data_IF_877072535824
#
_entry.id   IF_877072535824
#
_cell.length_a   1.000
_cell.length_b   1.000
_cell.length_c   1.000
_cell.angle_alpha   90.00
_cell.angle_beta   90.00
_cell.angle_gamma   90.00
#
_symmetry.space_group_name_H-M   'P 1'
#
loop_
_entity.id
_entity.type
_entity.pdbx_description
1 polymer ?
#
# COMPACT_ATOMS: atom_id res chain seq x y z
N UNK A 1 55.74 -7.10 24.38
CA UNK A 1 54.99 -7.50 25.93
C UNK A 1 53.90 -7.03 25.79
N UNK A 2 52.59 -7.79 26.16
CA UNK A 2 51.63 -7.50 26.24
C UNK A 2 51.15 -6.73 27.32
N UNK A 3 50.62 -5.52 27.66
CA UNK A 3 50.67 -5.24 29.03
C UNK A 3 48.32 -4.90 29.56
N UNK A 4 47.96 -5.68 30.16
CA UNK A 4 46.39 -6.09 30.28
C UNK A 4 45.69 -4.79 30.56
N UNK A 5 44.86 -3.97 29.60
CA UNK A 5 43.86 -2.98 30.57
C UNK A 5 42.86 -3.33 30.98
N UNK A 6 42.56 -4.97 30.82
CA UNK A 6 41.40 -5.09 30.99
C UNK A 6 41.12 -5.58 32.64
N UNK A 7 42.20 -5.25 33.53
CA UNK A 7 42.38 -5.99 35.15
C UNK A 7 41.95 -4.76 35.87
N UNK A 8 42.01 -3.28 35.59
CA UNK A 8 41.48 -2.31 36.39
C UNK A 8 40.89 -1.99 36.21
N UNK A 9 39.52 -2.06 35.25
CA UNK A 9 38.44 -1.27 34.80
C UNK A 9 37.31 -2.77 35.58
N UNK A 10 37.66 -4.21 36.47
CA UNK A 10 37.05 -4.97 36.81
C UNK A 10 36.80 -4.58 38.20
N UNK A 11 38.09 -3.32 38.95
CA UNK A 11 38.34 -3.24 40.41
C UNK A 11 37.58 -1.84 40.47
N UNK A 12 37.24 -1.07 39.06
CA UNK A 12 36.20 0.34 39.68
C UNK A 12 34.53 -0.11 39.44
N UNK A 13 34.47 -1.46 38.81
CA UNK A 13 32.64 -2.14 38.64
C UNK A 13 32.38 -2.57 39.96
N UNK A 14 33.34 -3.39 40.39
CA UNK A 14 33.18 -3.67 41.64
C UNK A 14 32.70 -3.29 42.91
N UNK A 15 34.00 -1.92 43.10
CA UNK A 15 33.64 -0.82 43.87
C UNK A 15 31.88 0.35 43.63
N UNK A 16 32.06 0.22 42.92
CA UNK A 16 30.95 0.85 42.38
C UNK A 16 29.70 0.14 43.12
N UNK A 17 29.31 -1.30 42.85
CA UNK A 17 28.51 -2.30 43.12
C UNK A 17 28.70 -2.34 44.91
N UNK A 18 29.51 -2.47 45.26
CA UNK A 18 29.95 -2.48 46.75
C UNK A 18 28.94 -0.65 47.62
N UNK A 19 29.41 0.14 46.39
CA UNK A 19 28.77 1.44 46.90
C UNK A 19 27.35 1.54 46.89
N UNK A 20 26.63 0.79 46.18
CA UNK A 20 24.94 0.64 45.40
C UNK A 20 24.67 -0.32 46.90
N UNK A 21 25.45 -1.09 47.11
CA UNK A 21 24.62 -2.17 47.98
C UNK A 21 24.66 -1.18 49.43
N UNK A 22 25.75 -0.85 50.07
CA UNK A 22 25.99 -0.11 50.83
C UNK A 22 24.48 1.32 51.24
N UNK A 23 24.33 1.46 50.25
CA UNK A 23 23.25 2.84 49.81
C UNK A 23 22.14 2.36 50.28
N UNK A 24 21.56 0.97 49.84
CA UNK A 24 20.55 0.13 50.06
C UNK A 24 20.57 0.05 51.21
N UNK A 25 21.36 -0.83 51.76
CA UNK A 25 21.13 -1.45 53.25
C UNK A 25 20.89 -0.64 54.50
N UNK A 26 21.24 1.69 54.31
CA UNK A 26 21.46 2.38 54.88
C UNK A 26 19.91 2.76 54.83
N UNK A 27 18.79 2.38 53.71
CA UNK A 27 18.15 2.83 53.64
C UNK A 27 16.52 1.70 54.16
N UNK A 28 17.35 0.62 54.40
CA UNK A 28 16.39 -0.44 54.96
C UNK A 28 16.05 0.09 56.34
N UNK A 29 16.34 0.60 57.28
CA UNK A 29 16.30 0.60 58.08
C UNK A 29 16.07 1.79 59.74
N UNK A 30 14.49 2.23 58.86
CA UNK A 30 13.88 2.76 60.25
C UNK A 30 12.22 2.75 59.35
N UNK A 31 11.61 1.93 60.42
CA UNK A 31 10.39 2.34 61.64
C UNK A 31 10.12 0.74 62.15
N UNK A 32 10.08 1.31 63.24
CA UNK A 32 9.83 0.50 64.25
C UNK A 32 8.34 0.68 65.09
N UNK A 33 7.75 0.17 65.43
CA UNK A 33 6.62 -0.35 66.50
C UNK A 33 5.16 0.85 66.48
N UNK A 34 4.55 -0.09 65.90
CA UNK A 34 2.89 0.66 66.34
C UNK A 34 2.62 -0.34 67.36
N UNK A 35 2.20 0.74 68.83
CA UNK A 35 2.06 0.00 70.40
C UNK A 35 0.86 0.32 70.36
N UNK A 36 0.11 -0.29 70.88
CA UNK A 36 -1.04 0.38 72.30
C UNK A 36 -2.30 -0.68 72.45
N UNK A 37 -2.16 -1.91 73.42
CA UNK A 37 -3.67 -2.42 74.31
C UNK A 37 -3.90 -1.47 75.66
N UNK A 38 -5.13 -1.84 75.70
CA UNK A 38 -5.23 -1.70 77.17
C UNK A 38 -6.38 -0.37 77.87
N UNK A 39 -7.16 -0.94 77.95
CA UNK A 39 -8.16 -0.63 79.09
C UNK A 39 -7.63 -0.53 80.49
N UNK A 40 -7.84 0.51 81.63
CA UNK A 40 -8.06 0.65 82.97
C UNK A 40 -8.52 1.94 83.14
N UNK A 41 -9.03 2.17 84.51
CA UNK A 41 -9.63 3.38 85.88
C UNK A 41 -8.65 4.07 86.10
N UNK A 42 -8.64 5.20 86.29
CA UNK A 42 -8.91 5.93 87.73
C UNK A 42 -9.27 7.56 87.41
N UNK A 43 -10.11 7.78 88.59
CA UNK A 43 -10.63 9.17 88.78
C UNK A 43 -9.87 10.19 89.36
N UNK A 44 -9.83 10.86 89.27
CA UNK A 44 -9.98 12.33 89.93
C UNK A 44 -10.38 13.93 89.29
N UNK A 45 -11.36 14.17 89.68
CA UNK A 45 -11.71 15.68 90.25
C UNK A 45 -10.86 17.13 89.19
N UNK A 46 -11.88 17.53 88.30
CA UNK A 46 -11.84 18.83 87.95
C UNK A 46 -11.27 19.73 89.44
N UNK A 47 -11.00 21.29 89.39
CA UNK A 47 -11.62 22.38 88.62
C UNK A 47 -10.86 23.56 87.83
N UNK A 48 -11.43 23.82 86.59
CA UNK A 48 -11.23 25.32 86.07
C UNK A 48 -10.46 25.52 85.65
N UNK A 49 -10.01 26.45 84.79
CA UNK A 49 -9.79 28.01 84.02
C UNK A 49 -8.71 28.32 83.65
N UNK A 50 -9.00 28.66 82.35
CA UNK A 50 -8.41 29.86 81.21
C UNK A 50 -6.75 30.07 80.93
N UNK A 51 -6.83 29.86 79.82
CA UNK A 51 -6.02 31.33 78.79
C UNK A 51 -4.39 30.64 78.51
N UNK A 52 -4.54 30.44 76.73
CA UNK A 52 -3.68 30.72 76.25
C UNK A 52 -2.08 31.15 76.36
N UNK A 53 -1.37 30.64 76.17
CA UNK A 53 0.42 31.28 76.22
C UNK A 53 0.99 30.45 74.71
N UNK A 54 1.06 30.82 73.32
CA UNK A 54 2.33 30.15 72.40
C UNK A 54 3.14 28.98 72.69
N UNK A 55 3.19 28.73 71.20
CA UNK A 55 4.30 27.53 70.94
C UNK A 55 4.30 27.91 69.50
N UNK A 56 5.86 28.81 69.21
CA UNK A 56 6.28 28.03 68.27
C UNK A 56 7.07 26.82 68.48
N UNK A 57 6.92 25.73 68.23
CA UNK A 57 7.84 24.59 67.82
C UNK A 57 8.38 24.49 66.56
N UNK A 58 9.14 23.26 66.75
CA UNK A 58 10.01 23.26 65.24
C UNK A 58 8.73 22.51 63.92
N UNK A 59 8.97 23.05 63.07
CA UNK A 59 8.21 22.42 61.69
C UNK A 59 8.44 20.75 61.60
N UNK A 60 6.87 20.62 61.67
CA UNK A 60 7.29 19.45 61.21
C UNK A 60 7.91 18.62 59.79
N UNK A 61 9.02 17.69 59.93
CA UNK A 61 9.49 17.49 59.12
C UNK A 61 8.24 17.08 57.30
N UNK A 62 8.75 17.73 56.16
CA UNK A 62 7.67 17.74 55.31
C UNK A 62 8.44 16.94 54.01
N UNK A 63 8.25 15.92 53.65
CA UNK A 63 8.85 15.75 52.29
C UNK A 63 9.02 16.36 51.19
N UNK A 64 9.51 17.07 50.64
CA UNK A 64 9.31 17.45 48.68
C UNK A 64 10.45 17.02 48.45
N UNK A 65 9.86 16.68 46.86
CA UNK A 65 10.43 16.09 45.67
C UNK A 65 10.80 17.13 44.63
N UNK A 66 11.48 17.17 43.51
CA UNK A 66 11.72 18.47 42.61
C UNK A 66 11.15 18.26 41.65
N UNK A 67 9.98 18.94 41.08
CA UNK A 67 9.41 18.62 39.58
C UNK A 67 10.50 18.71 38.59
N UNK A 68 9.91 17.73 37.81
CA UNK A 68 10.91 18.06 36.37
C UNK A 68 9.91 18.14 35.36
N UNK A 69 10.58 18.59 34.45
CA UNK A 69 9.19 18.72 33.11
C UNK A 69 10.16 17.74 32.04
N UNK A 70 9.43 16.69 31.46
CA UNK A 70 9.73 15.60 30.50
C UNK A 70 8.66 15.64 29.66
N UNK A 71 8.84 15.16 28.05
CA UNK A 71 7.90 15.36 27.25
C UNK A 71 7.17 13.74 27.61
N UNK A 72 5.96 13.65 27.81
CA UNK A 72 5.41 12.13 27.73
C UNK A 72 4.76 12.06 26.52
N UNK A 73 4.99 10.95 25.74
CA UNK A 73 3.85 10.93 24.86
C UNK A 73 2.91 10.68 24.80
N UNK A 74 1.93 11.22 24.18
CA UNK A 74 0.09 11.17 24.37
C UNK A 74 -0.38 10.27 23.21
N UNK A 75 -0.49 8.72 23.73
CA UNK A 75 -1.17 7.67 22.85
C UNK A 75 -2.77 8.24 22.86
N UNK A 76 -2.65 7.84 22.00
CA UNK A 76 -4.54 7.21 20.94
C UNK A 76 -4.97 6.12 20.59
N UNK A 77 -5.79 5.53 21.66
CA UNK A 77 -5.36 4.04 21.02
C UNK A 77 -6.98 3.78 19.93
N UNK A 78 -7.23 3.46 19.26
CA UNK A 78 -7.94 2.86 18.41
C UNK A 78 -8.14 1.65 17.85
N UNK A 79 -9.28 1.07 17.11
CA UNK A 79 -9.12 -0.38 16.82
C UNK A 79 -9.65 -0.17 15.73
N UNK A 80 -8.37 -0.58 14.38
CA UNK A 80 -8.52 -0.55 13.18
C UNK A 80 -8.77 -2.13 12.39
N UNK A 81 -9.25 -1.70 11.56
CA UNK A 81 -8.92 -2.82 10.29
C UNK A 81 -8.24 -2.85 9.54
N UNK A 82 -7.45 -4.06 9.28
CA UNK A 82 -6.75 -4.09 8.15
C UNK A 82 -7.06 -4.07 6.39
N UNK A 83 -7.36 -3.21 5.86
CA UNK A 83 -7.88 -3.53 4.60
C UNK A 83 -7.30 -3.33 3.48
N UNK A 84 -7.46 -4.40 2.59
CA UNK A 84 -6.19 -4.61 1.59
C UNK A 84 -6.77 -3.09 0.52
N UNK A 85 -4.99 -2.20 -0.08
CA UNK A 85 -5.11 -1.15 -0.54
C UNK A 85 -6.11 -1.17 -2.08
N UNK A 86 -6.29 -2.29 -2.77
CA UNK A 86 -6.79 -2.40 -4.15
C UNK A 86 -7.05 -3.68 -4.13
N UNK A 87 -8.51 -3.89 -4.95
CA UNK A 87 -8.83 -5.35 -4.98
C UNK A 87 -9.80 -5.35 -6.13
N UNK A 88 -9.07 -6.23 -7.04
CA UNK A 88 -9.14 -5.62 -8.59
C UNK A 88 -10.18 -7.18 -9.30
N UNK A 89 -11.18 -7.57 -9.45
CA UNK A 89 -11.18 -8.61 -10.17
C UNK A 89 -11.45 -8.69 -11.32
N UNK A 90 -10.50 -9.35 -11.81
CA UNK A 90 -9.59 -9.79 -13.22
C UNK A 90 -11.16 -10.38 -14.25
N UNK A 91 -11.79 -9.99 -15.19
CA UNK A 91 -12.34 -10.22 -16.41
C UNK A 91 -11.82 -9.91 -17.70
N UNK A 92 -12.31 -11.13 -18.50
CA UNK A 92 -12.39 -10.95 -20.07
C UNK A 92 -12.59 -9.30 -20.45
N UNK A 93 -11.82 -9.44 -21.70
CA UNK A 93 -12.42 -8.04 -22.65
C UNK A 93 -13.10 -8.91 -23.91
N UNK A 94 -12.80 -10.06 -23.95
CA UNK A 94 -13.50 -10.89 -25.33
C UNK A 94 -13.91 -12.16 -24.65
N UNK A 95 -14.76 -12.39 -25.74
CA UNK A 95 -15.38 -13.86 -25.78
C UNK A 95 -14.85 -14.81 -26.37
N UNK A 96 -15.16 -15.89 -25.64
CA UNK A 96 -14.65 -17.25 -26.10
C UNK A 96 -14.24 -18.44 -24.95
N UNK A 97 -13.76 -19.57 -25.30
CA UNK A 97 -13.92 -20.78 -24.09
C UNK A 97 -12.26 -20.78 -23.14
N UNK A 98 -12.69 -21.02 -22.16
CA UNK A 98 -11.38 -20.58 -21.36
C UNK A 98 -10.68 -22.51 -21.93
N UNK A 99 -9.61 -22.07 -21.80
CA UNK A 99 -8.53 -23.07 -22.35
C UNK A 99 -7.70 -23.36 -21.27
N UNK A 100 -7.20 -22.45 -20.51
CA UNK A 100 -6.36 -22.63 -19.60
C UNK A 100 -5.91 -21.63 -18.17
N UNK A 101 -5.73 -22.20 -17.22
CA UNK A 101 -5.38 -21.05 -16.00
C UNK A 101 -3.95 -21.29 -15.29
N UNK A 102 -3.33 -20.31 -15.47
CA UNK A 102 -2.53 -20.07 -14.91
C UNK A 102 -1.47 -19.95 -13.94
N UNK A 103 -2.30 -20.04 -12.92
CA UNK A 103 -1.97 -19.56 -11.40
C UNK A 103 -2.39 -20.62 -10.48
N UNK A 104 -2.18 -20.42 -9.40
CA UNK A 104 -2.25 -21.68 -8.20
C UNK A 104 -3.18 -20.11 -7.02
N UNK A 105 -4.00 -20.71 -6.41
CA UNK A 105 -5.05 -20.09 -5.35
C UNK A 105 -4.51 -19.68 -4.39
N UNK A 106 -4.28 -18.65 -4.30
CA UNK A 106 -3.97 -17.75 -2.93
C UNK A 106 -1.96 -17.79 -3.18
N UNK A 107 -1.39 -17.53 -4.63
CA UNK A 107 -0.19 -17.37 -5.05
C UNK A 107 0.15 -15.83 -5.19
N UNK A 108 0.72 -15.34 -4.45
CA UNK A 108 1.95 -13.89 -5.25
C UNK A 108 1.98 -13.87 -6.94
N UNK A 109 0.89 -12.65 -7.44
CA UNK A 109 1.29 -12.32 -8.87
C UNK A 109 2.01 -11.29 -8.46
N UNK A 110 2.94 -10.87 -10.01
CA UNK A 110 3.13 -9.52 -10.18
C UNK A 110 1.86 -8.89 -11.31
N UNK A 111 1.89 -7.67 -11.47
CA UNK A 111 0.83 -6.86 -12.85
C UNK A 111 2.25 -7.47 -13.55
N UNK A 112 0.99 -7.86 -14.87
CA UNK A 112 1.70 -9.13 -16.33
C UNK A 112 2.10 -10.32 -16.28
N UNK A 113 1.79 -11.20 -15.26
CA UNK A 113 1.63 -12.29 -15.03
C UNK A 113 0.64 -12.73 -15.78
N UNK A 114 0.52 -13.90 -16.38
CA UNK A 114 -0.49 -14.22 -17.32
C UNK A 114 -1.03 -15.76 -15.93
N UNK A 115 -2.42 -15.09 -16.04
CA UNK A 115 -3.74 -16.04 -15.46
C UNK A 115 -4.37 -16.51 -15.97
N UNK A 116 -4.64 -16.17 -17.43
CA UNK A 116 -6.03 -17.12 -18.16
C UNK A 116 -5.55 -17.15 -19.51
N UNK A 117 -6.08 -17.71 -20.16
CA UNK A 117 -5.82 -18.11 -21.91
C UNK A 117 -7.30 -18.09 -22.57
N UNK A 118 -7.78 -17.36 -23.22
CA UNK A 118 -8.80 -18.02 -23.96
C UNK A 118 -8.21 -18.58 -25.55
N UNK A 119 -9.29 -19.29 -26.00
CA UNK A 119 -9.72 -19.72 -27.40
C UNK A 119 -8.67 -18.40 -28.16
N UNK A 120 -7.89 -18.35 -29.00
CA UNK A 120 -7.06 -17.73 -29.66
C UNK A 120 -7.54 -17.43 -31.16
N UNK A 121 -8.02 -18.90 -32.13
CA UNK A 121 -8.47 -19.13 -32.85
C UNK A 121 -8.94 -18.44 -33.64
N UNK A 122 -10.50 -18.08 -33.26
CA UNK A 122 -11.11 -17.05 -34.06
C UNK A 122 -10.67 -15.34 -34.69
N UNK A 123 -9.78 -14.91 -33.44
CA UNK A 123 -8.69 -13.47 -32.73
C UNK A 123 -7.83 -13.93 -34.32
N UNK A 124 -7.12 -15.14 -34.34
CA UNK A 124 -5.87 -15.23 -35.49
C UNK A 124 -6.53 -15.66 -36.29
N UNK A 125 -8.06 -15.95 -37.03
CA UNK A 125 -7.62 -15.82 -38.22
C UNK A 125 -8.65 -14.37 -38.60
N UNK A 126 -9.11 -13.53 -37.67
CA UNK A 126 -9.61 -12.46 -37.88
C UNK A 126 -8.40 -11.38 -38.16
N UNK A 127 -6.94 -11.72 -37.45
CA UNK A 127 -5.94 -10.79 -37.87
C UNK A 127 -5.35 -11.52 -38.95
N UNK A 128 -5.27 -12.51 -39.74
CA UNK A 128 -4.70 -13.06 -41.19
C UNK A 128 -5.89 -12.53 -41.79
N UNK A 129 -6.78 -12.60 -41.95
CA UNK A 129 -8.05 -11.73 -42.48
C UNK A 129 -7.72 -10.53 -42.92
N UNK A 130 -7.55 -9.48 -41.90
CA UNK A 130 -6.73 -8.25 -41.78
C UNK A 130 -5.54 -8.18 -42.91
N UNK A 131 -4.81 -8.70 -42.21
CA UNK A 131 -3.33 -8.85 -43.14
C UNK A 131 -4.05 -9.06 -44.39
N UNK A 132 -4.10 -10.19 -44.67
CA UNK A 132 -4.77 -10.32 -46.22
C UNK A 132 -5.33 -9.03 -46.77
N UNK A 133 -6.08 -8.09 -46.49
CA UNK A 133 -6.48 -6.81 -46.69
C UNK A 133 -5.81 -5.84 -46.98
N UNK A 134 -4.74 -5.86 -45.79
CA UNK A 134 -3.98 -4.47 -46.16
C UNK A 134 -2.74 -4.96 -47.07
N UNK A 135 -2.38 -6.44 -47.23
CA UNK A 135 -1.27 -6.63 -48.22
C UNK A 135 -2.39 -6.59 -50.05
N UNK A 136 -3.24 -6.89 -49.80
CA UNK A 136 -4.20 -6.58 -51.36
C UNK A 136 -4.14 -5.10 -51.78
N UNK A 137 -4.25 -3.81 -50.52
CA UNK A 137 -4.43 -2.85 -50.83
C UNK A 137 -3.14 -1.89 -51.05
N UNK A 138 -1.71 -2.55 -50.14
CA UNK A 138 -0.53 -2.06 -50.61
C UNK A 138 -0.09 -2.28 -51.89
N UNK A 139 -0.55 -3.74 -52.97
CA UNK A 139 -0.16 -3.97 -53.44
C UNK A 139 -1.36 -2.70 -54.70
N UNK A 140 -2.31 -2.42 -54.43
CA UNK A 140 -3.24 -1.68 -54.90
C UNK A 140 -2.21 0.12 -54.72
N UNK A 141 -2.07 0.00 -53.74
CA UNK A 141 -1.00 1.87 -53.47
C UNK A 141 -0.02 2.06 -54.47
N UNK A 142 0.91 0.48 -54.77
CA UNK A 142 1.63 0.66 -54.98
C UNK A 142 1.75 0.75 -56.70
N UNK A 143 0.92 -0.10 -57.41
CA UNK A 143 0.17 0.07 -58.82
C UNK A 143 -0.23 1.79 -58.55
N UNK A 144 -1.35 2.50 -58.02
CA UNK A 144 -1.21 3.45 -58.64
C UNK A 144 0.38 4.39 -58.20
N UNK A 145 0.98 4.09 -57.13
CA UNK A 145 2.36 5.14 -57.58
C UNK A 145 3.12 4.84 -58.60
N UNK A 146 3.08 3.93 -59.33
CA UNK A 146 3.77 3.41 -60.65
C UNK A 146 3.11 3.91 -61.60
N UNK A 147 1.73 4.36 -61.97
CA UNK A 147 0.92 4.59 -62.81
C UNK A 147 1.15 6.08 -62.62
N UNK A 148 1.25 7.03 -61.49
CA UNK A 148 1.56 8.18 -60.96
C UNK A 148 2.51 8.82 -62.12
N UNK A 149 4.03 8.24 -61.50
CA UNK A 149 5.29 8.01 -62.28
C UNK A 149 5.11 8.30 -63.29
N UNK A 150 4.56 7.50 -64.06
CA UNK A 150 4.47 7.36 -65.15
C UNK A 150 3.99 8.86 -65.88
N UNK A 151 2.74 8.92 -65.50
CA UNK A 151 1.80 9.99 -65.77
C UNK A 151 2.61 11.56 -65.24
N UNK A 152 3.63 11.36 -64.64
CA UNK A 152 4.10 12.64 -64.34
C UNK A 152 5.34 12.81 -65.50
N UNK A 153 5.90 11.74 -65.89
CA UNK A 153 7.07 11.54 -66.96
C UNK A 153 6.30 12.04 -68.28
N UNK A 154 5.06 11.57 -68.45
CA UNK A 154 3.88 11.99 -69.52
C UNK A 154 3.83 13.49 -69.76
N UNK A 155 3.53 14.00 -68.62
CA UNK A 155 2.59 15.87 -68.34
C UNK A 155 4.33 16.56 -68.58
N UNK A 156 5.40 15.96 -68.52
CA UNK A 156 6.66 16.71 -68.76
C UNK A 156 6.72 17.19 -70.54
N UNK A 157 6.52 15.88 -70.89
CA UNK A 157 6.18 15.60 -72.32
C UNK A 157 4.89 16.58 -73.13
N UNK A 158 3.90 16.88 -72.11
CA UNK A 158 2.94 17.59 -72.79
C UNK A 158 1.87 16.51 -73.78
N UNK A 159 2.00 15.28 -73.15
CA UNK A 159 1.45 14.25 -73.84
C UNK A 159 0.13 13.58 -72.88
N UNK A 160 -0.26 14.36 -71.97
CA UNK A 160 -1.13 13.93 -70.59
C UNK A 160 -2.11 15.44 -70.44
N UNK A 161 -3.49 14.95 -69.96
CA UNK A 161 -3.57 16.50 -69.45
C UNK A 161 -3.07 16.74 -68.03
N UNK A 162 -3.11 18.17 -67.41
CA UNK A 162 -3.48 18.09 -65.93
C UNK A 162 -4.27 17.68 -64.93
N UNK A 163 -5.64 17.63 -65.66
CA UNK A 163 -6.58 16.50 -65.22
C UNK A 163 -6.41 14.88 -64.49
N UNK A 164 -5.63 15.03 -65.53
CA UNK A 164 -5.11 13.72 -65.84
C UNK A 164 -4.48 13.16 -64.42
N UNK A 165 -3.31 13.85 -64.34
CA UNK A 165 -2.51 13.56 -63.55
C UNK A 165 -2.75 14.16 -62.09
N UNK A 166 -3.84 14.96 -61.75
CA UNK A 166 -4.69 15.34 -60.42
C UNK A 166 -5.23 14.51 -60.21
N UNK A 167 -6.17 13.69 -61.33
CA UNK A 167 -6.88 12.58 -61.05
C UNK A 167 -5.95 11.44 -60.16
N UNK A 168 -4.64 11.39 -60.78
CA UNK A 168 -3.51 9.71 -60.62
C UNK A 168 -2.85 10.27 -58.80
N UNK A 169 -2.68 11.71 -58.86
CA UNK A 169 -2.62 11.80 -57.53
C UNK A 169 -3.67 11.76 -56.34
N UNK A 170 -4.59 12.14 -56.74
CA UNK A 170 -6.24 11.61 -55.94
C UNK A 170 -5.95 10.42 -55.82
N UNK A 171 -5.92 9.42 -57.00
CA UNK A 171 -5.53 8.30 -56.27
C UNK A 171 -5.23 7.65 -55.62
N UNK A 172 -3.37 8.01 -55.71
CA UNK A 172 -2.19 7.88 -54.41
C UNK A 172 -3.06 8.45 -53.26
N UNK A 173 -3.37 9.12 -52.84
CA UNK A 173 -4.02 10.09 -51.83
C UNK A 173 -5.22 8.98 -51.15
N UNK A 174 -5.92 8.85 -51.65
CA UNK A 174 -7.18 8.06 -51.11
C UNK A 174 -6.48 6.24 -50.87
N UNK A 175 -5.98 5.88 -51.60
CA UNK A 175 -5.45 4.40 -50.98
C UNK A 175 -4.74 4.59 -50.30
N UNK A 176 -3.54 5.19 -50.36
CA UNK A 176 -3.05 6.05 -48.42
C UNK A 176 -3.79 5.99 -47.91
N UNK A 177 -4.94 6.81 -47.58
CA UNK A 177 -5.85 6.75 -47.10
C UNK A 177 -6.67 5.01 -46.14
N UNK A 178 -7.01 4.44 -47.13
CA UNK A 178 -7.25 2.86 -47.52
C UNK A 178 -5.83 1.68 -46.61
N UNK A 179 -4.71 2.54 -46.66
CA UNK A 179 -3.89 1.78 -46.11
C UNK A 179 -4.10 2.15 -44.92
N UNK A 180 -4.31 3.22 -44.46
CA UNK A 180 -4.43 3.63 -43.25
C UNK A 180 -5.41 2.90 -41.92
N UNK A 181 -6.85 3.02 -42.92
CA UNK A 181 -7.65 2.36 -42.30
C UNK A 181 -7.45 0.74 -41.98
N UNK A 182 -6.98 -0.10 -42.98
CA UNK A 182 -6.23 -1.19 -43.02
C UNK A 182 -5.23 -1.47 -42.18
N UNK A 183 -4.00 -0.75 -42.05
CA UNK A 183 -3.31 -0.66 -40.67
C UNK A 183 -4.27 -0.97 -39.31
N UNK A 184 -5.17 0.17 -39.11
CA UNK A 184 -5.87 0.40 -37.70
C UNK A 184 -6.89 -1.08 -37.63
N UNK A 185 -7.41 -1.74 -39.10
CA UNK A 185 -8.22 -3.17 -38.43
C UNK A 185 -7.13 -4.61 -38.14
N UNK A 186 -6.33 -3.93 -38.41
CA UNK A 186 -4.81 -5.09 -38.17
C UNK A 186 -4.83 -5.05 -36.57
N UNK A 187 -4.46 -3.64 -36.28
CA UNK A 187 -4.12 -2.96 -35.04
C UNK A 187 -5.08 -3.85 -34.12
N UNK A 188 -6.87 -3.58 -34.57
CA UNK A 188 -7.73 -4.04 -33.71
C UNK A 188 -8.31 -5.03 -33.47
N UNK A 189 -7.85 -6.31 -34.76
CA UNK A 189 -7.78 -7.68 -34.37
C UNK A 189 -6.53 -8.16 -33.48
N UNK A 190 -5.21 -7.51 -33.68
CA UNK A 190 -4.12 -7.90 -33.09
C UNK A 190 -4.55 -7.86 -31.19
N UNK A 191 -5.38 -6.12 -31.09
CA UNK A 191 -5.80 -6.10 -29.69
C UNK A 191 -6.71 -6.99 -29.15
N UNK A 192 -7.17 -7.78 -30.08
CA UNK A 192 -8.27 -8.62 -29.49
C UNK A 192 -7.79 -9.66 -29.43
N UNK A 193 -6.43 -10.71 -30.14
CA UNK A 193 -5.90 -11.47 -29.66
C UNK A 193 -4.95 -11.59 -28.67
N UNK A 194 -4.41 -10.36 -28.47
CA UNK A 194 -3.72 -9.77 -27.46
C UNK A 194 -4.50 -10.08 -26.12
N UNK A 195 -6.30 -9.62 -25.76
CA UNK A 195 -6.66 -9.65 -24.78
C UNK A 195 -7.38 -11.16 -24.47
N UNK A 196 -7.03 -12.03 -25.73
CA UNK A 196 -7.16 -13.37 -25.36
C UNK A 196 -6.57 -13.77 -24.39
N UNK A 197 -5.50 -13.58 -23.96
CA UNK A 197 -4.17 -13.90 -23.15
C UNK A 197 -4.89 -12.37 -21.63
N UNK A 198 -5.35 -13.20 -20.52
CA UNK A 198 -5.62 -12.41 -19.68
C UNK A 198 -4.57 -12.32 -18.51
N UNK A 199 -4.13 -11.07 -18.68
CA UNK A 199 -3.08 -10.93 -17.47
C UNK A 199 -3.21 -10.78 -16.18
N UNK A 200 -2.26 -10.09 -14.98
CA UNK A 200 -3.12 -9.43 -14.03
C UNK A 200 -2.25 -7.95 -13.75
N UNK A 201 -3.67 -7.39 -13.44
CA UNK A 201 -3.32 -5.99 -13.91
C UNK A 201 -2.68 -5.15 -12.62
N UNK A 202 -2.50 -5.70 -11.49
CA UNK A 202 -2.09 -5.59 -10.63
C UNK A 202 -1.42 -6.29 -9.76
N UNK A 203 -0.18 -6.37 -8.82
CA UNK A 203 0.37 -7.53 -8.08
C UNK A 203 -0.49 -7.55 -6.76
N UNK A 204 -0.38 -8.54 -6.19
CA UNK A 204 -1.41 -8.89 -5.25
C UNK A 204 -1.12 -10.30 -5.34
N UNK A 205 -2.32 -10.82 -4.27
CA UNK A 205 -2.63 -12.29 -3.78
C UNK A 205 -3.60 -12.59 -4.69
N UNK A 206 -3.79 -13.56 -5.57
CA UNK A 206 -4.80 -14.37 -6.11
C UNK A 206 -5.82 -14.92 -5.35
N UNK A 207 -6.84 -14.97 -5.48
CA UNK A 207 -8.10 -15.61 -4.54
C UNK A 207 -8.52 -16.82 -5.04
N UNK A 208 -9.29 -17.30 -5.12
CA UNK A 208 -9.95 -19.00 -5.52
C UNK A 208 -10.33 -18.63 -6.93
N UNK A 209 -10.23 -19.14 -7.76
CA UNK A 209 -10.68 -19.06 -9.43
C UNK A 209 -12.64 -19.08 -8.86
N UNK A 210 -12.87 -18.74 -9.82
CA UNK A 210 -14.48 -18.55 -10.19
C UNK A 210 -15.16 -18.76 -11.46
N UNK A 211 -14.41 -19.95 -12.09
CA UNK A 211 -14.56 -20.30 -13.21
C UNK A 211 -13.46 -21.55 -14.02
N UNK A 212 -13.73 -22.62 -14.16
CA UNK A 212 -13.09 -23.59 -14.65
C UNK A 212 -12.64 -24.06 -15.63
N UNK A 213 -11.72 -24.36 -16.14
CA UNK A 213 -11.43 -24.91 -17.41
C UNK A 213 -12.65 -25.04 -18.31
N UNK A 214 -12.75 -25.00 -19.90
CA UNK A 214 -13.58 -25.37 -20.03
C UNK A 214 -14.69 -24.80 -20.56
N UNK A 215 -15.01 -23.83 -19.59
CA UNK A 215 -16.29 -22.68 -19.46
C UNK A 215 -15.97 -21.83 -20.85
N UNK A 216 -17.39 -21.34 -21.56
CA UNK A 216 -17.37 -20.37 -22.15
C UNK A 216 -17.29 -18.99 -21.31
N UNK A 217 -16.49 -17.93 -21.67
CA UNK A 217 -16.49 -16.60 -21.16
C UNK A 217 -17.02 -15.58 -21.74
N UNK A 218 -17.76 -14.80 -21.21
CA UNK A 218 -17.83 -13.86 -22.15
C UNK A 218 -17.35 -11.88 -21.34
N UNK A 219 -17.13 -11.28 -21.98
CA UNK A 219 -16.98 -10.03 -22.13
C UNK A 219 -18.07 -9.35 -20.87
N UNK A 220 -19.25 -9.51 -20.62
CA UNK A 220 -20.52 -9.04 -20.35
C UNK A 220 -20.27 -9.70 -18.99
N UNK A 221 -19.57 -10.83 -18.31
CA UNK A 221 -19.61 -11.91 -17.22
C UNK A 221 -19.24 -10.67 -15.89
N UNK A 222 -20.18 -10.71 -14.70
CA UNK A 222 -19.56 -9.88 -13.71
C UNK A 222 -19.08 -10.31 -12.81
N UNK A 223 -19.08 -11.79 -12.62
CA UNK A 223 -18.15 -12.84 -11.78
C UNK A 223 -16.86 -12.47 -11.43
N UNK A 224 -16.23 -12.49 -13.00
CA UNK A 224 -15.08 -12.30 -13.44
C UNK A 224 -14.40 -13.82 -13.34
N UNK A 225 -12.73 -13.74 -13.46
CA UNK A 225 -12.26 -15.22 -13.37
C UNK A 225 -11.44 -15.63 -11.97
N UNK A 226 -11.15 -14.49 -11.39
CA UNK A 226 -10.33 -14.07 -10.39
C UNK A 226 -10.03 -13.02 -9.88
N UNK A 227 -10.52 -12.89 -8.48
CA UNK A 227 -9.94 -12.16 -7.66
C UNK A 227 -8.42 -11.29 -6.77
N UNK A 228 -7.96 -10.30 -7.75
CA UNK A 228 -6.91 -10.06 -6.84
C UNK A 228 -6.80 -8.96 -6.12
N UNK A 229 -6.07 -9.81 -4.88
CA UNK A 229 -6.10 -8.60 -3.43
C UNK A 229 -4.76 -8.16 -3.29
N UNK A 230 -4.16 -6.63 -3.51
CA UNK A 230 -3.41 -5.96 -3.11
C UNK A 230 -2.72 -6.08 -1.33
N UNK A 231 -1.59 -6.74 -1.25
CA UNK A 231 -1.82 -7.05 0.19
C UNK A 231 -0.25 -6.11 0.25
N UNK A 232 0.46 -5.25 -0.49
CA UNK A 232 1.38 -4.42 -0.23
C UNK A 232 1.35 -3.23 -1.32
N UNK A 233 1.16 -2.22 -1.29
CA UNK A 233 0.75 -1.62 0.32
C UNK A 233 -0.44 -2.11 1.04
N UNK A 234 -0.90 -2.10 1.97
CA UNK A 234 -1.73 -2.24 2.94
C UNK A 234 -2.28 -0.83 3.70
N UNK A 235 -3.89 -0.94 3.61
CA UNK A 235 -4.15 0.13 4.55
C UNK A 235 -4.61 0.05 5.97
N UNK A 236 -4.69 0.69 6.76
CA UNK A 236 -5.35 0.42 8.20
C UNK A 236 -6.39 1.99 8.17
N UNK A 237 -7.41 1.74 8.41
CA UNK A 237 -8.41 1.92 8.62
C UNK A 237 -9.01 1.89 10.46
N UNK A 238 -8.92 3.04 10.56
CA UNK A 238 -9.00 3.45 12.50
C UNK A 238 -10.20 4.16 12.68
N UNK A 239 -10.61 3.94 14.17
CA UNK A 239 -11.72 4.88 14.28
C UNK A 239 -11.26 5.63 16.15
N UNK A 240 -11.36 6.94 16.11
CA UNK A 240 -10.88 7.52 17.18
C UNK A 240 -12.04 8.30 17.80
N UNK A 241 -12.37 8.17 19.15
CA UNK A 241 -13.39 9.06 19.63
C UNK A 241 -13.55 10.76 19.13
N UNK A 242 -14.83 10.92 19.24
CA UNK A 242 -14.90 12.63 18.40
C UNK A 242 -14.07 13.43 19.59
N UNK A 243 -13.95 13.47 20.69
CA UNK A 243 -13.06 14.09 21.97
C UNK A 243 -11.75 14.16 21.92
N UNK A 244 -11.49 13.11 20.92
CA UNK A 244 -10.13 13.09 20.24
C UNK A 244 -9.83 13.61 19.20
N UNK A 245 -10.59 14.14 18.30
CA UNK A 245 -10.61 14.68 17.00
C UNK A 245 -9.77 15.86 16.94
N UNK A 246 -9.93 17.06 17.87
CA UNK A 246 -10.28 18.35 18.28
C UNK A 246 -8.49 18.42 18.22
N UNK A 247 -7.70 17.22 19.09
CA UNK A 247 -6.37 17.32 19.12
C UNK A 247 -5.35 16.84 18.21
N UNK A 248 -5.93 16.12 17.46
CA UNK A 248 -5.65 15.40 16.26
C UNK A 248 -5.34 16.45 15.18
N UNK A 249 -6.46 17.37 14.50
CA UNK A 249 -6.90 18.58 13.95
C UNK A 249 -6.04 19.35 14.36
N UNK A 250 -5.95 19.95 15.61
CA UNK A 250 -4.83 20.72 16.30
C UNK A 250 -3.23 20.44 15.77
N UNK A 251 -2.70 19.19 16.13
CA UNK A 251 -1.34 18.66 16.10
C UNK A 251 -1.02 18.59 14.49
N UNK A 252 -2.32 18.14 13.18
CA UNK A 252 -1.74 17.84 11.92
C UNK A 252 -1.41 19.49 11.45
N UNK A 253 -2.40 20.81 11.89
CA UNK A 253 -1.96 21.96 11.50
C UNK A 253 -1.24 22.62 11.85
N UNK A 254 -0.58 22.24 13.06
CA UNK A 254 0.96 22.57 13.73
C UNK A 254 2.09 22.05 12.86
N UNK A 255 1.68 20.79 12.00
CA UNK A 255 2.44 20.51 10.92
C UNK A 255 3.53 19.56 11.54
N UNK A 256 2.80 19.09 12.78
CA UNK A 256 3.60 18.20 13.70
C UNK A 256 3.25 16.27 12.87
N UNK A 257 4.15 15.47 12.51
CA UNK A 257 3.83 14.25 11.91
C UNK A 257 3.14 13.34 12.66
N UNK A 258 1.81 12.41 12.49
CA UNK A 258 1.55 11.70 13.42
C UNK A 258 2.09 10.74 12.98
N UNK A 259 2.86 9.98 13.99
CA UNK A 259 2.85 8.33 13.85
C UNK A 259 2.32 6.94 14.50
N UNK A 260 1.35 6.68 13.27
CA UNK A 260 0.58 5.69 13.54
C UNK A 260 1.75 4.34 13.36
N UNK A 261 0.77 3.57 15.23
CA UNK A 261 1.53 2.17 14.98
C UNK A 261 0.07 1.01 14.80
N UNK A 262 0.54 0.35 14.23
CA UNK A 262 -0.19 -0.48 14.24
C UNK A 262 0.08 -2.00 15.59
N UNK A 263 -0.21 -2.37 16.06
CA UNK A 263 -0.24 -3.71 17.44
C UNK A 263 -0.89 -4.89 16.93
N UNK A 264 -0.11 -5.73 17.57
CA UNK A 264 -1.12 -6.83 17.34
C UNK A 264 -2.24 -7.00 18.32
N UNK A 265 -3.25 -7.98 18.67
CA UNK A 265 -4.54 -8.34 19.49
C UNK A 265 -3.21 -7.86 21.31
N UNK A 266 -2.24 -8.76 21.18
CA UNK A 266 -1.78 -9.00 22.45
C UNK A 266 -0.66 -7.63 22.41
N UNK A 267 -0.90 -6.74 22.14
CA UNK A 267 0.22 -5.86 22.04
C UNK A 267 1.46 -6.17 22.04
N UNK A 268 1.88 -7.27 21.69
CA UNK A 268 3.53 -7.82 21.64
C UNK A 268 4.35 -7.37 20.73
N UNK A 269 3.78 -7.53 19.69
CA UNK A 269 4.55 -7.14 18.48
C UNK A 269 3.49 -6.01 17.62
N UNK A 270 4.11 -4.68 16.68
CA UNK A 270 4.13 -3.97 15.99
C UNK A 270 4.29 -4.34 14.57
#
# INVERSE_FOLDING_TARGET
MKGSYKSRWVIVIVVVIAAIAAFWFWQGRNDSQSAAPGATKQAQQSPAGGRRGMRSGPLAPVQAATAVEQAVPRYLIGLGTITAANTVTVRSRVDGQLMALHFQEGQQVKAGDLLAEIDPSQFKVALAQAQGQLAKDKATLANARRDLARYQQLAKTNLVSRQELDAQQALVSETEGTIKADEASVASAQLQLDWSRITAPVDGRVGLKQVDVGNQISSGDTTGIVVITQTHPIDLVFTLPESDIATVVQAQKAGKPLVVEAWDRTNSKK
#
